data_IF_424819715988
#
_entry.id   IF_424819715988
#
_cell.length_a   1.000
_cell.length_b   1.000
_cell.length_c   1.000
_cell.angle_alpha   90.00
_cell.angle_beta   90.00
_cell.angle_gamma   90.00
#
_symmetry.space_group_name_H-M   'P 1'
#
loop_
_entity.id
_entity.type
_entity.pdbx_description
1 polymer ?
#
# COMPACT_ATOMS: atom_id res chain seq x y z
N UNK A 1 -8.26 34.56 -6.58
CA UNK A 1 -9.40 34.84 -5.15
C UNK A 1 -9.85 33.57 -5.32
N UNK A 2 -9.98 32.15 -4.76
CA UNK A 2 -10.95 30.91 -4.82
C UNK A 2 -10.89 30.54 -3.15
N UNK A 3 -12.29 30.48 -2.91
CA UNK A 3 -12.70 29.93 -1.50
C UNK A 3 -12.33 28.98 -1.03
N UNK A 4 -11.64 28.91 0.04
CA UNK A 4 -11.17 27.83 0.80
C UNK A 4 -12.21 26.63 1.17
N UNK A 5 -11.67 25.15 1.04
CA UNK A 5 -12.58 24.14 1.20
C UNK A 5 -12.88 24.56 2.93
N UNK A 6 -14.68 24.66 3.46
CA UNK A 6 -14.68 24.55 4.86
C UNK A 6 -15.02 23.03 5.34
N UNK A 7 -13.80 22.34 6.24
CA UNK A 7 -13.73 21.43 6.90
C UNK A 7 -15.14 20.94 7.75
N UNK A 8 -15.78 20.29 7.85
CA UNK A 8 -16.71 19.27 8.85
C UNK A 8 -17.00 18.68 8.94
N UNK A 9 -16.32 18.10 10.30
CA UNK A 9 -16.36 16.71 10.81
C UNK A 9 -17.80 16.52 11.41
N UNK A 10 -18.42 15.81 11.59
CA UNK A 10 -19.64 15.03 12.17
C UNK A 10 -19.01 14.75 13.66
N UNK A 11 -17.60 14.22 13.65
CA UNK A 11 -17.56 13.20 15.09
C UNK A 11 -16.16 14.05 15.32
N UNK A 12 -15.43 14.80 15.42
CA UNK A 12 -14.06 15.58 15.67
C UNK A 12 -12.98 15.31 15.15
N UNK A 13 -12.94 14.20 14.01
CA UNK A 13 -11.43 13.84 13.32
C UNK A 13 -11.21 14.71 12.49
N UNK A 14 -10.13 16.04 12.58
CA UNK A 14 -10.36 16.35 11.55
C UNK A 14 -9.25 15.69 9.95
N UNK A 15 -9.78 15.14 8.88
CA UNK A 15 -9.34 14.53 7.60
C UNK A 15 -9.15 16.11 7.06
N UNK A 16 -8.34 16.17 6.95
CA UNK A 16 -7.46 16.78 5.71
C UNK A 16 -7.54 16.63 4.62
N UNK A 17 -8.53 17.67 3.91
CA UNK A 17 -8.80 18.04 2.39
C UNK A 17 -7.80 18.62 1.92
N UNK A 18 -6.65 18.64 2.14
CA UNK A 18 -5.43 20.10 2.00
C UNK A 18 -5.31 20.33 0.83
N UNK A 19 -5.97 21.77 0.51
CA UNK A 19 -5.20 22.54 -0.81
C UNK A 19 -3.97 22.35 -0.58
N UNK A 20 -3.00 21.72 -1.65
CA UNK A 20 -1.79 21.94 -1.64
C UNK A 20 -0.64 22.89 -1.63
N UNK A 21 -1.48 24.01 -0.91
CA UNK A 21 -1.19 25.55 -1.89
C UNK A 21 -1.06 26.42 -0.44
N UNK A 22 -1.00 25.89 0.64
CA UNK A 22 -1.08 26.64 2.13
C UNK A 22 0.29 26.94 2.31
N UNK A 23 0.83 28.51 2.93
CA UNK A 23 2.44 29.02 2.99
C UNK A 23 3.15 28.36 3.48
N UNK A 24 3.05 27.14 4.32
CA UNK A 24 4.19 26.70 5.07
C UNK A 24 4.42 25.14 5.19
N UNK A 25 5.24 25.27 3.83
CA UNK A 25 5.67 23.85 3.91
C UNK A 25 6.93 23.37 3.97
N UNK A 26 7.12 24.06 5.26
CA UNK A 26 8.41 23.71 5.94
C UNK A 26 8.17 23.64 7.42
N UNK A 27 6.95 23.62 8.17
CA UNK A 27 6.57 23.22 9.16
C UNK A 27 6.42 21.78 9.51
N UNK A 28 6.37 21.45 10.77
CA UNK A 28 5.88 20.21 11.12
C UNK A 28 4.16 20.36 11.58
N UNK A 29 3.62 19.27 10.63
CA UNK A 29 2.14 19.36 11.05
C UNK A 29 1.95 18.17 11.60
N UNK A 30 1.52 18.40 13.13
CA UNK A 30 0.55 16.55 13.96
C UNK A 30 -0.45 16.27 13.11
N UNK A 31 -0.94 15.18 13.08
CA UNK A 31 -1.79 14.44 13.09
C UNK A 31 -2.50 13.83 13.70
N UNK A 32 -3.64 13.60 14.95
CA UNK A 32 -3.89 12.85 15.12
C UNK A 32 -4.78 11.57 14.98
N UNK A 33 -4.66 10.62 14.98
CA UNK A 33 -5.61 9.05 14.95
C UNK A 33 -5.80 8.31 15.61
N UNK A 34 -6.71 7.66 15.68
CA UNK A 34 -6.75 5.87 16.56
C UNK A 34 -6.52 5.18 15.65
N UNK A 35 -5.83 4.35 15.73
CA UNK A 35 -5.45 3.20 15.16
C UNK A 35 -6.28 1.64 15.91
N UNK A 36 -7.21 1.48 15.95
CA UNK A 36 -7.49 0.44 16.77
C UNK A 36 -7.43 0.86 18.78
N UNK A 37 -6.32 0.21 19.26
CA UNK A 37 -6.55 0.74 20.66
C UNK A 37 -5.05 1.81 20.82
N UNK A 38 -4.59 2.13 19.73
CA UNK A 38 -3.58 3.00 19.72
C UNK A 38 -4.25 4.31 18.99
N UNK A 39 -4.29 5.37 20.08
CA UNK A 39 -3.87 6.95 20.27
C UNK A 39 -2.45 7.44 19.66
N UNK A 40 -2.38 7.98 18.38
CA UNK A 40 -0.93 8.21 17.53
C UNK A 40 -0.99 9.74 17.10
N UNK A 41 0.39 10.17 17.69
CA UNK A 41 0.36 11.09 17.33
C UNK A 41 1.41 11.43 15.94
N UNK A 42 1.12 11.68 15.21
CA UNK A 42 1.93 11.48 13.88
C UNK A 42 2.43 12.92 13.38
N UNK A 43 3.98 13.17 13.30
CA UNK A 43 4.70 13.80 13.06
C UNK A 43 4.82 14.02 11.40
N UNK A 44 4.39 14.80 10.96
CA UNK A 44 4.00 15.11 9.31
C UNK A 44 5.13 16.05 9.03
N UNK A 45 6.66 15.64 8.55
CA UNK A 45 7.60 16.87 7.95
C UNK A 45 6.65 17.57 6.53
N UNK A 46 6.93 18.87 7.13
CA UNK A 46 5.81 19.45 5.84
C UNK A 46 6.14 19.36 4.30
N UNK A 47 5.65 19.21 3.40
CA UNK A 47 6.38 19.32 1.77
C UNK A 47 7.22 19.37 1.45
N UNK A 48 8.07 20.74 1.75
CA UNK A 48 8.85 21.30 1.61
C UNK A 48 10.30 20.69 2.35
N UNK A 49 9.90 20.55 3.29
CA UNK A 49 11.18 19.49 3.50
C UNK A 49 11.60 18.18 3.57
N UNK A 50 10.99 17.33 2.85
CA UNK A 50 10.96 16.40 1.84
C UNK A 50 11.36 16.63 0.13
N UNK A 51 12.37 17.30 0.19
CA UNK A 51 12.71 17.36 -1.42
C UNK A 51 12.29 16.22 -2.65
N UNK A 52 11.77 16.60 -3.34
CA UNK A 52 11.20 15.41 -4.47
C UNK A 52 9.92 15.03 -4.17
N UNK A 53 9.63 14.64 -2.89
CA UNK A 53 8.85 13.46 -2.52
C UNK A 53 7.34 14.28 -1.44
N UNK A 54 6.99 15.32 -2.15
CA UNK A 54 6.03 15.78 -1.28
C UNK A 54 4.81 15.04 -1.05
N UNK A 55 4.54 14.01 -1.45
CA UNK A 55 3.52 12.72 -1.24
C UNK A 55 3.81 12.08 0.15
N UNK A 56 5.28 11.88 0.39
CA UNK A 56 5.78 10.59 0.92
C UNK A 56 5.56 11.54 2.67
N UNK A 57 5.39 12.96 2.44
CA UNK A 57 5.39 13.55 4.32
C UNK A 57 4.06 13.66 4.98
N UNK A 58 2.99 13.50 4.18
CA UNK A 58 2.17 13.62 5.23
C UNK A 58 0.88 12.29 5.18
N UNK A 59 0.13 12.07 6.02
CA UNK A 59 -1.37 11.31 6.51
C UNK A 59 -1.93 11.13 5.17
N UNK A 60 -1.97 10.15 4.65
CA UNK A 60 -2.92 10.39 3.14
C UNK A 60 -4.68 9.27 3.61
N UNK A 61 -5.67 9.94 3.14
CA UNK A 61 -6.88 9.78 3.78
C UNK A 61 -7.09 8.06 3.53
N UNK A 62 -6.35 7.41 2.25
CA UNK A 62 -6.57 6.53 1.76
C UNK A 62 -5.35 5.36 2.46
N UNK A 63 -4.55 6.11 2.99
CA UNK A 63 -3.80 4.89 3.50
C UNK A 63 -4.07 4.67 5.20
N UNK A 64 -4.84 5.80 5.93
CA UNK A 64 -5.54 6.01 7.15
C UNK A 64 -6.57 4.99 7.03
N UNK A 65 -7.73 5.00 6.07
CA UNK A 65 -8.72 4.03 5.58
C UNK A 65 -8.47 2.48 5.58
N UNK A 66 -7.00 2.25 5.19
CA UNK A 66 -6.87 1.00 4.68
C UNK A 66 -6.38 0.53 6.33
N UNK A 67 -5.76 1.04 6.55
CA UNK A 67 -5.36 1.06 8.68
C UNK A 67 -6.60 0.73 9.33
N UNK A 68 -7.57 1.32 9.31
CA UNK A 68 -8.81 0.89 9.59
C UNK A 68 -9.84 -0.47 9.59
N UNK A 69 -9.16 -0.33 8.12
CA UNK A 69 -10.36 -1.62 7.09
C UNK A 69 -9.47 -3.10 7.59
N UNK A 70 -8.04 -2.81 7.80
CA UNK A 70 -7.09 -3.89 8.08
C UNK A 70 -7.44 -4.63 9.56
N UNK A 71 -7.76 -3.56 10.70
CA UNK A 71 -8.14 -3.97 11.78
C UNK A 71 -9.42 -4.13 12.17
N UNK A 72 -10.66 -3.37 10.90
CA UNK A 72 -12.21 -4.13 11.09
C UNK A 72 -12.26 -5.38 10.82
N UNK A 73 -11.47 -5.72 9.76
CA UNK A 73 -11.53 -7.14 8.88
C UNK A 73 -11.02 -8.14 10.29
N UNK A 74 -9.47 -7.85 10.51
CA UNK A 74 -9.33 -8.61 11.87
C UNK A 74 -10.33 -9.12 13.06
N UNK A 75 -10.59 -8.01 13.55
CA UNK A 75 -11.39 -7.94 14.88
C UNK A 75 -12.85 -9.13 14.34
N UNK A 76 -13.32 -8.73 12.89
CA UNK A 76 -14.79 -9.16 12.83
C UNK A 76 -14.47 -10.50 12.13
N UNK A 77 -12.87 -11.09 12.02
CA UNK A 77 -12.79 -12.21 11.41
C UNK A 77 -13.18 -12.74 9.71
N UNK A 78 -13.41 -11.37 9.24
CA UNK A 78 -13.86 -11.30 7.88
C UNK A 78 -13.00 -11.25 6.77
N UNK A 79 -13.59 -10.81 5.52
CA UNK A 79 -12.91 -10.57 4.36
C UNK A 79 -11.72 -11.30 3.76
N UNK A 80 -10.78 -10.71 3.02
CA UNK A 80 -9.62 -11.56 2.52
C UNK A 80 -8.34 -11.88 3.16
N UNK A 81 -8.54 -10.87 4.17
CA UNK A 81 -7.47 -11.27 5.08
C UNK A 81 -7.71 -12.49 5.76
N UNK A 82 -8.98 -12.33 6.47
CA UNK A 82 -9.57 -13.92 7.21
C UNK A 82 -8.52 -14.98 6.58
N UNK A 83 -8.79 -15.16 5.47
CA UNK A 83 -8.47 -16.55 4.29
C UNK A 83 -7.24 -16.58 4.04
N UNK A 84 -6.54 -15.62 4.57
CA UNK A 84 -4.87 -15.38 4.25
C UNK A 84 -4.06 -15.88 5.55
N UNK A 85 -4.63 -15.93 6.75
CA UNK A 85 -4.32 -15.92 7.81
C UNK A 85 -4.40 -17.86 8.08
N UNK A 86 -4.87 -18.46 7.36
CA UNK A 86 -4.68 -19.94 8.22
C UNK A 86 -4.00 -20.55 7.29
N UNK A 87 -2.63 -19.94 7.10
CA UNK A 87 -1.58 -21.03 6.34
C UNK A 87 -0.17 -20.92 7.23
N UNK A 88 0.23 -22.05 7.55
CA UNK A 88 1.32 -22.45 8.69
C UNK A 88 2.52 -21.67 9.19
N UNK A 89 2.76 -21.07 7.94
CA UNK A 89 3.75 -20.26 7.27
C UNK A 89 3.96 -18.85 8.01
N UNK A 90 4.76 -18.39 8.50
CA UNK A 90 4.94 -16.58 9.25
C UNK A 90 4.40 -15.48 7.91
N UNK A 91 3.48 -15.01 8.21
CA UNK A 91 2.70 -14.49 7.02
C UNK A 91 3.63 -13.21 6.81
N UNK A 92 4.28 -12.68 5.64
CA UNK A 92 5.29 -11.76 5.59
C UNK A 92 4.66 -10.67 4.62
N UNK A 93 4.34 -9.54 5.14
CA UNK A 93 3.73 -8.35 4.19
C UNK A 93 5.26 -7.52 3.88
N UNK A 94 4.63 -6.61 2.45
CA UNK A 94 5.55 -5.86 2.10
C UNK A 94 4.85 -4.24 2.14
N UNK A 95 4.78 -3.00 3.01
CA UNK A 95 3.58 -1.87 2.27
C UNK A 95 5.06 -1.21 1.34
N UNK A 96 4.39 -0.66 0.12
CA UNK A 96 4.95 -0.32 -1.18
C UNK A 96 4.75 1.30 -0.67
N UNK A 97 5.59 2.30 -0.68
CA UNK A 97 5.59 4.18 -0.46
C UNK A 97 4.43 4.31 1.28
N UNK A 98 4.79 3.65 1.50
CA UNK A 98 4.42 4.07 3.58
C UNK A 98 4.28 5.25 3.74
N UNK A 99 4.50 6.17 3.32
CA UNK A 99 4.62 7.74 3.42
C UNK A 99 5.84 7.71 4.94
N UNK A 100 5.46 8.65 5.76
CA UNK A 100 5.37 9.58 6.62
C UNK A 100 5.05 8.45 8.41
N UNK A 101 3.98 7.56 8.35
CA UNK A 101 3.06 7.03 8.75
C UNK A 101 3.00 5.64 8.74
N UNK A 102 3.11 5.17 8.12
CA UNK A 102 3.18 3.66 7.84
C UNK A 102 1.83 3.29 8.39
N UNK A 103 0.93 3.83 8.70
CA UNK A 103 -0.56 3.40 9.06
C UNK A 103 -1.07 1.90 8.91
N UNK A 104 -0.93 1.47 7.59
CA UNK A 104 -0.93 0.21 6.70
C UNK A 104 -0.26 -0.41 7.48
N UNK A 105 0.81 -0.80 7.72
CA UNK A 105 2.11 -1.71 8.02
C UNK A 105 1.30 -1.50 9.80
N UNK A 106 1.73 -0.65 10.32
CA UNK A 106 1.44 -1.05 11.83
C UNK A 106 0.21 -1.71 11.86
N UNK A 107 -1.13 -1.62 11.36
CA UNK A 107 -2.26 -1.84 11.47
C UNK A 107 -2.59 -3.56 11.34
N UNK A 108 -1.50 -3.37 10.28
CA UNK A 108 -1.62 -5.28 9.84
C UNK A 108 -0.81 -6.22 11.15
N UNK A 109 0.71 -5.07 11.61
CA UNK A 109 1.18 -5.79 12.66
C UNK A 109 0.69 -5.57 13.96
N UNK A 110 -0.07 -4.73 14.22
CA UNK A 110 -1.35 -5.24 15.60
C UNK A 110 -2.12 -6.28 15.59
N UNK A 111 -2.23 -7.00 14.47
CA UNK A 111 -3.04 -8.27 14.06
C UNK A 111 -1.80 -9.11 14.94
N UNK A 112 -0.90 -9.05 15.30
CA UNK A 112 0.35 -10.06 15.71
C UNK A 112 0.12 -11.26 15.06
N UNK A 113 -0.10 -11.58 13.70
CA UNK A 113 -0.04 -12.21 12.61
C UNK A 113 0.86 -12.26 11.67
N UNK A 114 1.71 -10.75 11.46
CA UNK A 114 2.53 -10.71 10.54
C UNK A 114 3.75 -10.00 10.91
N UNK A 115 4.49 -10.63 10.31
CA UNK A 115 5.86 -9.82 10.04
C UNK A 115 6.21 -8.42 8.65
N UNK A 116 6.24 -7.35 9.15
CA UNK A 116 5.70 -6.50 7.99
C UNK A 116 6.96 -5.56 7.67
N UNK A 117 7.33 -5.79 6.30
CA UNK A 117 8.27 -4.82 5.84
C UNK A 117 7.93 -3.63 5.70
N UNK A 118 8.06 -2.58 6.41
CA UNK A 118 7.43 -1.04 5.82
C UNK A 118 8.50 -0.32 5.15
N UNK A 119 7.96 0.18 3.20
CA UNK A 119 8.97 0.83 2.65
C UNK A 119 8.59 2.10 2.10
N UNK A 120 10.14 2.80 1.58
CA UNK A 120 10.16 4.51 1.19
C UNK A 120 11.18 4.49 0.47
N UNK A 121 11.20 6.17 -0.34
CA UNK A 121 12.33 6.28 -0.52
C UNK A 121 13.32 6.96 0.76
N UNK A 122 14.78 7.11 0.56
CA UNK A 122 15.63 7.11 1.78
C UNK A 122 14.91 8.37 2.17
N UNK A 123 14.87 8.88 1.79
CA UNK A 123 14.79 10.80 2.37
C UNK A 123 13.38 10.68 3.01
N UNK A 124 12.21 9.86 3.15
CA UNK A 124 10.76 9.87 3.97
C UNK A 124 11.47 8.95 5.12
N UNK A 125 12.00 7.71 5.16
CA UNK A 125 12.64 7.08 6.20
C UNK A 125 12.76 8.04 7.68
N UNK A 126 13.57 8.63 7.83
CA UNK A 126 13.56 9.22 8.62
C UNK A 126 12.38 9.83 9.93
N UNK A 127 11.50 10.34 9.18
CA UNK A 127 10.04 10.86 9.50
C UNK A 127 9.48 8.98 10.12
N UNK A 128 9.39 8.38 9.09
CA UNK A 128 8.78 6.83 9.68
C UNK A 128 9.59 6.73 10.85
N UNK A 129 10.61 6.38 10.84
CA UNK A 129 11.34 6.25 12.29
C UNK A 129 10.78 6.39 13.60
N UNK A 130 10.97 8.13 13.42
CA UNK A 130 10.52 9.16 14.50
C UNK A 130 8.99 8.53 15.05
N UNK A 131 8.45 8.34 14.14
CA UNK A 131 6.39 8.17 14.53
C UNK A 131 6.95 6.62 14.55
N UNK A 132 7.26 5.32 13.64
CA UNK A 132 7.63 3.77 14.80
C UNK A 132 7.82 3.89 16.08
N UNK A 133 8.85 4.87 16.31
CA UNK A 133 9.42 4.82 17.63
C UNK A 133 8.20 4.91 18.78
N UNK A 134 7.74 6.42 18.69
CA UNK A 134 6.26 6.42 19.55
C UNK A 134 5.02 5.68 19.37
N UNK A 135 5.32 5.37 18.25
CA UNK A 135 4.09 4.04 18.12
C UNK A 135 4.10 2.89 18.96
N UNK A 136 5.63 2.76 19.42
CA UNK A 136 6.36 1.23 19.82
C UNK A 136 6.04 1.35 21.28
N UNK A 137 6.37 2.91 21.93
CA UNK A 137 6.08 2.98 22.99
C UNK A 137 4.88 3.07 23.41
N UNK A 138 3.80 3.54 22.47
CA UNK A 138 2.17 3.74 22.94
C UNK A 138 1.56 1.88 22.95
N UNK A 139 1.86 1.15 21.71
CA UNK A 139 2.07 -0.04 21.74
C UNK A 139 2.56 -1.00 22.98
N UNK A 140 3.18 -0.86 23.58
CA UNK A 140 3.85 -1.40 25.04
C UNK A 140 3.09 -0.71 26.18
N UNK A 141 2.52 0.07 25.95
CA UNK A 141 1.24 0.56 27.16
C UNK A 141 0.38 0.25 26.78
N UNK A 142 -0.33 -0.11 25.75
CA UNK A 142 -2.03 -0.36 25.55
C UNK A 142 -1.59 -1.76 25.36
N UNK A 143 -0.82 -2.91 25.91
CA UNK A 143 -0.74 -3.89 25.87
C UNK A 143 -1.31 -4.73 25.22
N UNK A 144 -0.54 -4.40 23.34
CA UNK A 144 -1.10 -5.09 22.25
C UNK A 144 0.10 -5.96 21.91
N UNK A 145 -0.04 -6.29 20.65
CA UNK A 145 1.62 -7.37 20.03
C UNK A 145 2.43 -6.39 19.59
N UNK A 146 3.53 -6.69 20.28
CA UNK A 146 4.55 -5.44 20.00
C UNK A 146 5.18 -5.48 18.04
N UNK A 147 5.25 -4.17 18.22
CA UNK A 147 5.67 -3.44 17.05
C UNK A 147 6.57 -3.84 17.02
N UNK A 148 7.79 -3.63 17.92
CA UNK A 148 9.67 -3.70 17.56
C UNK A 148 9.96 -4.68 16.47
N UNK A 149 9.28 -6.28 17.02
CA UNK A 149 9.79 -7.56 16.26
C UNK A 149 8.56 -7.96 15.38
N UNK A 150 7.93 -7.23 14.70
CA UNK A 150 6.76 -7.05 14.06
C UNK A 150 6.70 -6.54 12.74
N UNK A 151 7.28 -5.30 12.85
CA UNK A 151 7.46 -4.63 11.79
C UNK A 151 8.83 -3.79 11.33
N UNK A 152 9.66 -3.41 10.62
CA UNK A 152 11.12 -3.06 9.99
C UNK A 152 10.92 -2.51 8.78
N UNK A 153 11.54 -1.23 8.76
CA UNK A 153 11.80 0.18 7.86
C UNK A 153 12.72 -0.18 6.77
N UNK A 154 13.03 -0.37 5.48
CA UNK A 154 13.56 -0.34 4.95
C UNK A 154 13.23 0.21 3.38
N UNK A 155 14.43 1.16 2.91
CA UNK A 155 14.10 1.97 2.04
C UNK A 155 14.31 1.06 0.58
N UNK A 156 13.40 1.39 -0.49
CA UNK A 156 12.96 0.66 -1.60
C UNK A 156 12.65 1.98 -2.55
N UNK A 157 13.04 2.08 -3.70
CA UNK A 157 12.71 2.90 -5.22
C UNK A 157 11.79 2.00 -5.78
N UNK A 158 11.00 2.13 -6.36
CA UNK A 158 10.14 1.41 -7.23
C UNK A 158 10.68 1.31 -8.72
N UNK A 159 11.85 2.09 -8.68
CA UNK A 159 12.87 2.57 -10.21
C UNK A 159 14.07 1.61 -9.84
N UNK A 160 14.33 1.14 -8.94
CA UNK A 160 15.76 0.10 -8.41
C UNK A 160 15.43 -0.84 -8.94
N UNK A 161 16.27 -1.36 -10.31
CA UNK A 161 16.15 -2.14 -11.05
C UNK A 161 16.89 -3.35 -10.65
N UNK A 162 17.95 -3.60 -10.02
CA UNK A 162 18.69 -4.55 -9.10
C UNK A 162 17.51 -5.11 -7.70
N UNK A 163 17.24 -4.29 -6.89
CA UNK A 163 16.21 -4.31 -6.05
C UNK A 163 14.97 -5.12 -6.47
N UNK A 164 14.07 -4.89 -7.83
CA UNK A 164 13.55 -5.21 -8.67
C UNK A 164 13.65 -6.98 -8.92
N UNK A 165 14.95 -6.76 -9.94
CA UNK A 165 14.88 -7.94 -10.09
C UNK A 165 15.35 -9.20 -8.86
N UNK A 166 15.84 -8.81 -7.59
CA UNK A 166 16.49 -9.84 -7.05
C UNK A 166 15.07 -9.92 -6.25
N UNK A 167 14.38 -9.36 -5.80
CA UNK A 167 12.67 -9.64 -5.48
C UNK A 167 11.61 -10.39 -6.67
N UNK A 168 12.32 -9.73 -7.62
CA UNK A 168 11.33 -11.18 -8.73
C UNK A 168 11.71 -12.18 -8.42
N UNK A 169 12.87 -12.42 -8.59
CA UNK A 169 13.92 -14.27 -8.28
C UNK A 169 13.56 -14.44 -6.75
N UNK A 170 13.65 -13.71 -6.36
CA UNK A 170 12.88 -14.57 -4.71
C UNK A 170 11.36 -14.85 -4.13
N UNK A 171 11.21 -15.54 -3.19
CA UNK A 171 10.21 -16.28 -2.86
C UNK A 171 9.19 -15.07 -2.71
N UNK A 172 9.14 -13.42 -3.04
CA UNK A 172 8.37 -12.38 -2.62
C UNK A 172 7.65 -12.20 -0.91
N UNK A 173 6.40 -11.38 -1.19
CA UNK A 173 5.64 -11.42 0.19
C UNK A 173 4.38 -11.78 -0.08
N UNK A 174 3.19 -12.76 1.28
CA UNK A 174 2.17 -13.18 0.60
C UNK A 174 1.31 -12.38 0.39
N UNK A 175 1.43 -11.02 1.16
CA UNK A 175 0.64 -9.68 1.37
C UNK A 175 1.57 -8.52 0.84
N UNK A 176 0.61 -7.89 0.11
CA UNK A 176 1.38 -6.34 -0.58
C UNK A 176 0.46 -5.49 -0.10
N UNK A 177 0.53 -4.16 0.50
CA UNK A 177 0.18 -3.06 0.54
C UNK A 177 0.70 -2.03 0.01
N UNK A 178 -0.23 -1.77 -0.57
CA UNK A 178 -0.49 -0.24 -1.31
C UNK A 178 -1.55 0.69 -1.63
N UNK A 179 -1.25 2.17 -0.39
CA UNK A 179 -1.96 3.04 -0.15
C UNK A 179 -1.89 4.54 -1.22
N UNK A 180 -2.59 4.86 -1.47
CA UNK A 180 -2.87 6.21 -2.71
C UNK A 180 -1.38 6.02 -2.82
N UNK A 181 -1.22 5.19 -3.92
CA UNK A 181 0.23 5.65 -5.13
C UNK A 181 -0.74 5.64 -6.31
N UNK A 182 -1.35 5.36 -6.49
CA UNK A 182 -2.61 5.53 -7.58
C UNK A 182 -2.35 6.82 -8.56
N UNK A 183 -2.38 7.88 -7.85
CA UNK A 183 -2.03 9.45 -8.12
C UNK A 183 -1.79 9.64 -9.48
N UNK A 184 -0.30 9.40 -9.57
CA UNK A 184 0.84 9.75 -10.62
C UNK A 184 0.66 8.61 -11.87
N UNK A 185 0.46 8.89 -12.74
CA UNK A 185 0.15 8.18 -13.91
C UNK A 185 1.58 7.86 -14.40
N UNK A 186 2.94 8.56 -14.57
CA UNK A 186 4.11 8.44 -15.18
C UNK A 186 5.01 7.03 -14.04
N UNK A 187 4.02 7.29 -12.96
CA UNK A 187 4.66 6.04 -11.65
C UNK A 187 4.04 4.84 -11.87
N UNK A 188 2.81 4.69 -12.84
CA UNK A 188 2.33 3.53 -12.72
C UNK A 188 3.57 2.29 -13.42
N UNK A 189 4.35 2.00 -14.29
CA UNK A 189 4.71 1.45 -14.88
C UNK A 189 6.13 1.03 -13.66
N UNK A 190 6.52 1.62 -12.58
CA UNK A 190 7.38 1.71 -11.59
C UNK A 190 6.90 0.82 -10.32
N UNK A 191 5.60 1.63 -10.21
CA UNK A 191 4.76 0.89 -9.67
C UNK A 191 4.30 -0.65 -9.50
N UNK A 192 3.77 -0.87 -10.65
CA UNK A 192 3.31 -2.07 -10.92
C UNK A 192 4.30 -3.13 -10.98
N UNK A 193 5.53 -2.86 -11.76
CA UNK A 193 6.88 -3.72 -11.55
C UNK A 193 7.21 -4.41 -10.11
N UNK A 194 6.95 -3.02 -9.21
CA UNK A 194 7.31 -3.12 -8.02
C UNK A 194 6.36 -4.10 -7.23
N UNK A 195 5.29 -3.75 -7.47
CA UNK A 195 4.05 -4.88 -7.26
C UNK A 195 4.29 -6.25 -7.68
N UNK A 196 4.74 -6.34 -8.70
CA UNK A 196 4.94 -7.98 -9.54
C UNK A 196 6.02 -8.68 -8.44
N UNK A 197 7.00 -7.93 -8.78
CA UNK A 197 8.35 -8.13 -8.06
C UNK A 197 8.19 -8.39 -6.56
N UNK A 198 7.19 -7.68 -5.76
CA UNK A 198 7.07 -8.40 -4.68
C UNK A 198 5.91 -8.75 -4.10
N UNK A 199 5.13 -9.50 -4.91
CA UNK A 199 3.71 -10.32 -4.74
C UNK A 199 4.31 -11.80 -4.83
N UNK A 200 4.46 -12.47 -4.20
CA UNK A 200 4.34 -14.02 -3.84
C UNK A 200 4.07 -14.60 -4.66
N UNK A 201 4.88 -15.33 -6.12
CA UNK A 201 4.42 -16.47 -7.12
C UNK A 201 3.19 -17.00 -6.94
N UNK A 202 2.03 -17.05 -6.39
CA UNK A 202 1.15 -18.29 -5.51
C UNK A 202 -0.39 -17.61 -5.67
N UNK A 203 -1.33 -18.42 -6.04
CA UNK A 203 -2.88 -18.10 -6.17
C UNK A 203 -3.09 -17.72 -4.96
N UNK A 204 -2.56 -17.65 -3.85
CA UNK A 204 -2.69 -17.63 -2.53
C UNK A 204 -1.82 -16.32 -1.65
N UNK A 205 -1.95 -15.37 -2.75
CA UNK A 205 -0.66 -14.57 -2.48
C UNK A 205 -1.67 -13.06 -2.70
N UNK A 206 -1.66 -12.26 -2.02
CA UNK A 206 -2.98 -11.04 -1.97
C UNK A 206 -2.01 -9.44 -1.97
N UNK A 207 -2.32 -8.42 -3.23
CA UNK A 207 -2.26 -7.45 -2.86
C UNK A 207 -3.44 -6.39 -2.76
N UNK A 208 -3.38 -5.41 -1.85
CA UNK A 208 -4.22 -5.33 -1.26
C UNK A 208 -4.21 -3.51 -1.50
N UNK A 209 -4.83 -2.60 -2.01
CA UNK A 209 -4.77 -1.55 -2.43
C UNK A 209 -5.56 -0.54 -2.16
N UNK A 210 -5.59 0.82 -1.86
CA UNK A 210 -6.67 1.70 -1.50
C UNK A 210 -6.24 2.86 -2.27
N UNK A 211 -7.44 3.66 -2.57
CA UNK A 211 -7.19 4.85 -3.43
C UNK A 211 -8.46 5.75 -2.41
N UNK A 212 -8.17 6.85 -2.79
CA UNK A 212 -9.10 8.32 -2.60
C UNK A 212 -9.50 8.87 -3.63
N UNK A 213 -9.75 8.63 -4.60
CA UNK A 213 -9.87 9.20 -5.80
C UNK A 213 -11.64 9.72 -5.49
N UNK A 214 -12.05 11.03 -5.46
CA UNK A 214 -12.98 11.71 -5.90
C UNK A 214 -13.05 12.63 -6.75
N UNK A 215 -13.82 12.18 -8.37
CA UNK A 215 -13.34 13.55 -9.35
C UNK A 215 -13.10 12.54 -10.11
N UNK A 216 -13.98 12.89 -11.65
CA UNK A 216 -13.18 11.87 -13.01
C UNK A 216 -11.79 11.80 -13.36
N UNK A 217 -11.16 12.34 -13.36
CA UNK A 217 -9.99 12.49 -13.65
C UNK A 217 -9.21 11.65 -12.78
N UNK A 218 -9.06 11.66 -11.34
CA UNK A 218 -8.71 10.64 -10.50
C UNK A 218 -8.99 9.07 -10.74
N UNK A 219 -10.60 9.02 -11.18
CA UNK A 219 -10.92 7.91 -11.34
C UNK A 219 -10.13 6.59 -12.85
N UNK A 220 -10.39 8.14 -13.75
CA UNK A 220 -9.43 7.59 -14.89
C UNK A 220 -8.40 7.23 -14.54
N UNK A 221 -7.34 8.08 -13.89
CA UNK A 221 -5.83 7.27 -13.68
C UNK A 221 -5.76 6.21 -12.96
N UNK A 222 -7.15 5.87 -11.84
CA UNK A 222 -7.24 4.68 -10.81
C UNK A 222 -7.78 3.59 -11.83
N UNK A 223 -8.68 3.89 -12.81
CA UNK A 223 -8.83 2.66 -13.62
C UNK A 223 -8.13 2.45 -14.70
N UNK A 224 -6.73 3.44 -15.34
CA UNK A 224 -5.62 2.98 -15.54
C UNK A 224 -4.47 2.05 -15.23
N UNK A 225 -4.61 2.34 -14.14
CA UNK A 225 -3.71 1.90 -12.86
C UNK A 225 -4.22 -0.15 -13.03
N UNK A 226 -5.44 -0.05 -12.07
CA UNK A 226 -6.31 -1.06 -12.16
C UNK A 226 -6.11 -1.89 -13.86
N UNK A 227 -6.04 -1.22 -14.79
CA UNK A 227 -6.04 -1.98 -16.21
C UNK A 227 -4.60 -2.66 -16.78
N UNK A 228 -3.74 -1.73 -15.93
CA UNK A 228 -2.03 -2.33 -16.22
C UNK A 228 -2.16 -3.29 -15.43
N UNK A 229 -2.36 -3.68 -14.30
CA UNK A 229 -2.40 -4.81 -13.01
C UNK A 229 -3.00 -6.04 -14.12
N UNK A 230 -4.33 -5.67 -14.52
CA UNK A 230 -4.74 -6.63 -15.16
C UNK A 230 -3.87 -7.21 -16.45
N UNK A 231 -3.68 -6.28 -17.12
CA UNK A 231 -2.83 -6.61 -18.20
C UNK A 231 -1.20 -7.44 -18.27
N UNK A 232 -0.84 -7.82 -16.63
CA UNK A 232 0.03 -8.48 -16.16
C UNK A 232 -0.43 -10.01 -15.69
N UNK A 233 -1.84 -9.96 -15.79
CA UNK A 233 -2.54 -11.19 -15.27
C UNK A 233 -2.96 -11.28 -13.70
N UNK A 234 -2.77 -10.31 -13.46
CA UNK A 234 -3.60 -10.11 -11.97
C UNK A 234 -4.80 -10.15 -12.40
N UNK A 235 -6.20 -10.78 -11.32
CA UNK A 235 -7.11 -11.09 -10.71
C UNK A 235 -7.65 -9.65 -10.11
N UNK A 236 -8.43 -8.62 -10.48
CA UNK A 236 -8.84 -7.67 -9.36
C UNK A 236 -10.27 -7.69 -8.79
N UNK A 237 -10.32 -7.30 -7.60
CA UNK A 237 -12.02 -7.61 -6.85
C UNK A 237 -11.89 -6.32 -6.03
N UNK A 238 -12.97 -5.54 -6.39
CA UNK A 238 -13.10 -4.32 -5.27
C UNK A 238 -14.18 -4.99 -4.13
N UNK A 239 -13.49 -3.75 -3.11
CA UNK A 239 -13.60 -4.71 -1.52
C UNK A 239 -14.37 -3.40 -0.82
N UNK A 240 -15.48 -3.95 0.08
CA UNK A 240 -15.60 -3.23 0.78
C UNK A 240 -14.74 -2.39 2.46
N UNK A 241 -15.05 -1.15 3.43
CA UNK A 241 -14.60 -1.12 3.80
C UNK A 241 -14.23 -2.29 5.42
N UNK A 242 -14.78 -3.76 5.03
CA UNK A 242 -14.48 -4.43 5.59
C UNK A 242 -13.70 -5.95 5.27
N UNK A 243 -13.20 -5.13 3.98
CA UNK A 243 -12.13 -6.09 2.80
C UNK A 243 -12.96 -7.39 2.55
N UNK A 244 -14.21 -6.87 2.32
CA UNK A 244 -15.14 -8.07 1.61
C UNK A 244 -15.86 -7.59 -0.13
N UNK A 245 -15.52 -8.92 -0.49
CA UNK A 245 -15.36 -8.31 -1.97
C UNK A 245 -17.60 -7.81 -2.02
N UNK A 246 -17.26 -6.97 -3.33
CA UNK A 246 -18.01 -6.50 -3.14
C UNK A 246 -18.78 -6.94 -4.71
N UNK A 247 -19.79 -7.65 -4.66
CA UNK A 247 -20.49 -8.44 -6.14
C UNK A 247 -20.51 -6.88 -7.06
N UNK A 248 -20.14 -7.57 -8.75
CA UNK A 248 -20.45 -6.69 -9.57
C UNK A 248 -21.69 -6.32 -9.67
N UNK A 249 -22.07 -5.07 -9.51
CA UNK A 249 -23.43 -4.13 -10.11
C UNK A 249 -23.58 -4.46 -11.36
N UNK A 250 -25.14 -5.26 -11.47
CA UNK A 250 -25.57 -5.76 -12.39
C UNK A 250 -25.78 -7.67 -12.94
N UNK A 251 -25.60 -8.65 -12.22
CA UNK A 251 -25.84 -9.65 -11.98
C UNK A 251 -26.99 -9.81 -10.59
N UNK A 252 -27.52 -9.09 -11.03
CA UNK A 252 -29.37 -9.42 -10.05
C UNK A 252 -29.90 -11.06 -10.58
N UNK A 253 -29.95 -12.18 -9.95
CA UNK A 253 -30.29 -13.38 -10.20
C UNK A 253 -32.06 -12.47 -11.13
N UNK A 254 -32.40 -13.23 -11.85
CA UNK A 254 -33.20 -12.70 -12.97
C UNK A 254 -34.29 -13.76 -11.70
N UNK A 255 -35.35 -13.21 -10.80
CA UNK A 255 -36.04 -13.86 -9.93
C UNK A 255 -36.62 -12.94 -8.96
N UNK A 256 -35.65 -11.86 -8.61
CA UNK A 256 -36.13 -10.90 -7.29
C UNK A 256 -36.71 -9.53 -8.07
N UNK A 257 -37.75 -9.39 -7.30
CA UNK A 257 -39.02 -8.71 -7.77
C UNK A 257 -38.48 -7.12 -7.86
N UNK A 258 -38.78 -6.38 -9.29
CA UNK A 258 -39.00 -4.90 -9.60
C UNK A 258 -39.32 -3.49 -8.44
N UNK A 259 -39.92 -3.94 -7.19
CA UNK A 259 -40.02 -2.73 -6.73
C UNK A 259 -38.77 -1.84 -6.48
N UNK A 260 -39.17 -0.50 -6.81
CA UNK A 260 -38.40 0.86 -6.67
C UNK A 260 -36.44 0.52 -6.50
N UNK A 261 -35.73 0.56 -7.17
CA UNK A 261 -34.29 0.87 -7.40
C UNK A 261 -34.14 2.42 -7.31
N UNK A 262 -33.29 2.40 -5.81
CA UNK A 262 -32.88 3.97 -5.45
C UNK A 262 -31.42 4.24 -6.33
N UNK A 263 -31.41 5.12 -6.58
CA UNK A 263 -30.41 5.53 -7.52
C UNK A 263 -28.76 5.53 -7.00
N UNK A 264 -27.97 4.66 -8.07
CA UNK A 264 -27.00 4.18 -7.68
C UNK A 264 -26.11 4.59 -5.93
N UNK A 265 -26.56 3.60 -5.22
CA UNK A 265 -25.35 3.81 -4.03
C UNK A 265 -23.93 3.34 -4.43
N UNK A 266 -23.19 4.53 -4.83
CA UNK A 266 -21.59 4.86 -4.66
C UNK A 266 -21.91 3.84 -3.11
N UNK A 267 -21.00 2.65 -3.06
CA UNK A 267 -20.80 2.45 -1.60
C UNK A 267 -19.26 2.95 -1.52
N UNK A 268 -19.00 4.75 -2.21
CA UNK A 268 -18.24 5.48 -0.92
C UNK A 268 -18.45 5.15 0.54
N UNK A 269 -17.68 4.32 0.98
CA UNK A 269 -17.52 4.79 2.78
C UNK A 269 -17.47 6.13 3.17
N UNK A 270 -17.44 6.34 4.44
CA UNK A 270 -17.81 7.28 5.03
C UNK A 270 -16.95 8.86 4.77
N UNK A 271 -15.65 7.89 4.35
CA UNK A 271 -14.04 8.63 3.81
C UNK A 271 -14.03 8.86 2.57
N UNK A 272 -14.86 8.26 1.97
CA UNK A 272 -14.52 8.07 0.32
C UNK A 272 -13.31 7.38 -0.57
N UNK A 273 -12.84 6.84 0.13
CA UNK A 273 -11.65 5.60 -0.10
C UNK A 273 -12.10 4.81 -0.79
N UNK A 274 -11.25 4.01 -1.61
CA UNK A 274 -12.19 2.72 -2.63
C UNK A 274 -10.95 1.60 -2.17
N UNK A 275 -11.25 0.44 -1.94
CA UNK A 275 -10.49 -1.22 -1.85
C UNK A 275 -10.12 -2.08 -2.61
N UNK A 276 -9.53 -2.44 -3.17
CA UNK A 276 -8.89 -3.77 -4.22
C UNK A 276 -8.44 -4.33 -3.51
N UNK A 277 -8.55 -5.68 -3.98
CA UNK A 277 -7.87 -6.74 -4.15
C UNK A 277 -7.01 -7.31 -5.65
N UNK A 278 -5.88 -7.35 -5.31
CA UNK A 278 -5.04 -8.07 -6.79
C UNK A 278 -4.74 -9.07 -6.57
N UNK A 279 -4.97 -10.18 -7.06
CA UNK A 279 -4.32 -11.80 -6.96
C UNK A 279 -3.37 -12.55 -8.67
N UNK A 280 -2.87 -12.85 -8.57
CA UNK A 280 -2.54 -14.27 -9.35
C UNK A 280 -3.85 -14.50 -9.83
N UNK A 281 -3.91 -14.86 -11.38
CA UNK A 281 -5.28 -15.15 -11.64
C UNK A 281 -4.62 -16.93 -12.01
N UNK A 282 -3.45 -17.45 -11.87
CA UNK A 282 -2.96 -18.36 -12.11
C UNK A 282 -1.19 -18.38 -11.67
N UNK A 283 -0.71 -19.58 -11.26
CA UNK A 283 0.96 -19.79 -10.87
C UNK A 283 1.62 -19.57 -12.26
N UNK A 284 0.93 -20.02 -13.70
CA UNK A 284 1.26 -19.58 -14.53
C UNK A 284 1.44 -18.53 -15.11
N UNK A 285 0.48 -17.19 -14.61
CA UNK A 285 0.58 -16.33 -14.45
C UNK A 285 1.65 -15.38 -14.09
N UNK A 286 1.64 -15.72 -12.71
CA UNK A 286 2.50 -15.17 -11.32
C UNK A 286 4.58 -15.72 -11.91
N UNK A 287 4.67 -16.32 -12.83
CA UNK A 287 5.82 -16.81 -12.98
C UNK A 287 5.97 -16.61 -13.83
N UNK A 288 5.21 -16.27 -15.20
CA UNK A 288 5.61 -15.69 -16.61
C UNK A 288 5.78 -14.08 -16.36
N UNK A 289 4.96 -13.52 -15.59
CA UNK A 289 4.99 -11.94 -15.16
C UNK A 289 6.20 -11.38 -14.63
N UNK A 290 6.87 -12.64 -13.62
CA UNK A 290 7.67 -12.30 -12.76
C UNK A 290 9.12 -12.66 -13.80
N UNK A 291 9.30 -13.56 -14.40
CA UNK A 291 10.43 -14.04 -15.79
C UNK A 291 10.21 -12.84 -16.50
N UNK A 292 9.42 -12.53 -17.15
CA UNK A 292 9.60 -10.92 -17.94
C UNK A 292 10.08 -9.80 -17.49
N UNK A 293 9.39 -9.47 -16.39
CA UNK A 293 10.10 -8.66 -15.62
C UNK A 293 11.76 -8.77 -15.17
N UNK A 294 12.10 -10.01 -14.85
CA UNK A 294 13.24 -10.12 -14.48
C UNK A 294 14.06 -10.05 -15.32
N UNK A 295 13.69 -10.45 -16.80
CA UNK A 295 14.23 -10.42 -17.71
C UNK A 295 14.58 -8.81 -18.86
N UNK A 296 13.36 -8.22 -18.75
CA UNK A 296 13.45 -6.88 -18.98
C UNK A 296 14.55 -5.87 -18.07
N UNK A 297 14.53 -6.24 -17.04
CA UNK A 297 15.25 -5.55 -15.92
C UNK A 297 16.85 -5.68 -16.40
N UNK A 298 17.64 -6.97 -16.57
CA UNK A 298 18.69 -7.06 -16.62
C UNK A 298 19.07 -6.75 -18.24
N UNK A 299 17.80 -6.78 -19.60
CA UNK A 299 17.93 -6.42 -20.78
C UNK A 299 18.47 -4.76 -20.54
N UNK A 300 18.14 -3.97 -20.08
CA UNK A 300 17.87 -2.52 -19.90
C UNK A 300 19.55 -2.28 -19.01
N UNK A 301 19.97 -3.21 -18.04
CA UNK A 301 20.70 -2.72 -17.64
C UNK A 301 22.18 -2.50 -18.01
N UNK A 302 22.90 -2.14 -17.75
CA UNK A 302 24.33 -0.87 -18.18
C UNK A 302 25.24 -2.62 -18.57
N UNK A 303 25.79 -2.94 -19.40
CA UNK A 303 26.68 -4.02 -19.26
C UNK A 303 27.76 -4.29 -18.02
N UNK A 304 28.03 -3.04 -17.17
CA UNK A 304 29.15 -3.20 -16.39
C UNK A 304 28.49 -3.80 -14.91
N UNK A 305 27.15 -3.76 -14.79
CA UNK A 305 26.68 -4.32 -13.52
C UNK A 305 26.34 -6.04 -14.01
N UNK A 306 26.40 -6.55 -14.97
CA UNK A 306 25.89 -7.59 -15.03
C UNK A 306 27.92 -8.84 -14.36
N UNK A 307 28.86 -7.98 -14.72
CA UNK A 307 29.51 -8.76 -14.31
C UNK A 307 29.66 -8.86 -12.70
N UNK A 308 29.28 -8.02 -12.09
CA UNK A 308 29.19 -8.17 -10.26
C UNK A 308 27.81 -9.01 -9.86
N UNK A 309 26.82 -9.17 -10.71
CA UNK A 309 25.78 -10.64 -10.32
C UNK A 309 26.17 -11.76 -10.52
N UNK A 310 27.02 -12.19 -11.59
CA UNK A 310 27.31 -13.36 -12.84
C UNK A 310 28.18 -14.15 -11.66
N UNK A 311 29.36 -13.41 -10.73
CA UNK A 311 30.38 -13.80 -9.94
C UNK A 311 31.45 -14.58 -10.30
N UNK A 312 32.22 -14.25 -11.63
CA UNK A 312 33.29 -14.39 -11.60
C UNK A 312 34.38 -14.09 -10.35
N UNK A 313 34.37 -15.02 -9.56
CA UNK A 313 35.39 -14.61 -8.78
C UNK A 313 36.54 -14.42 -9.40
N UNK A 314 37.38 -13.57 -9.74
CA UNK A 314 38.77 -13.68 -10.31
C UNK A 314 39.64 -13.94 -9.02
N UNK A 315 40.01 -15.19 -9.16
CA UNK A 315 41.52 -15.67 -8.56
C UNK A 315 42.71 -14.98 -9.16
N UNK A 316 42.45 -13.94 -8.59
CA UNK A 316 43.63 -12.82 -8.55
C UNK A 316 44.28 -11.70 -7.55
N UNK A 317 44.03 -12.44 -6.17
CA UNK A 317 44.51 -11.38 -5.35
C UNK A 317 45.32 -12.58 -4.35
N UNK A 318 46.15 -13.66 -4.70
CA UNK A 318 47.26 -14.23 -3.82
C UNK A 318 48.66 -13.65 -4.30
N UNK A 319 49.19 -12.71 -4.10
CA UNK A 319 50.73 -12.48 -3.36
C UNK A 319 50.35 -10.87 -3.12
#
# INVERSE_FOLDING_TARGET
>A
MMLAPSCRSSDGQQICETSWMSTDMDAIVPFHCELGPLSLDIQQPGGGLIAGVGTGALVWTAGYALGLAILRAHVQHSGVLADHAGTSTASRAIELGCGCSALPSVALALTGRWHVVATDMACVLPAVRTNLAAYQEAAAVSAVPSLRDTISIHTFSWDDRSALAALACSGGYTLVLCAELDWMESLHESLTSALIACLAPTTHSLALISSSSTGRERDEVLTRFLARLSACGLVLVELSERLEPIPPQGLEPLGASMASAPAAASSAGSDGARFFAARWGSLSNALSARARLSQSLLEQSPPSAMELLTGKATESDVI
#
